data_IF_400722949521
#
_entry.id   IF_400722949521
#
_cell.length_a   1.000
_cell.length_b   1.000
_cell.length_c   1.000
_cell.angle_alpha   90.00
_cell.angle_beta   90.00
_cell.angle_gamma   90.00
#
_symmetry.space_group_name_H-M   'P 1'
#
loop_
_entity.id
_entity.type
_entity.pdbx_description
1 polymer ?
#
# COMPACT_ATOMS: atom_id res chain seq x y z
N UNK A 1 33.23 11.24 25.43
CA UNK A 1 32.75 11.44 23.74
C UNK A 1 30.98 12.33 24.19
N UNK A 2 31.08 13.66 23.30
CA UNK A 2 30.36 14.57 24.19
C UNK A 2 29.05 14.24 23.42
N UNK A 3 28.21 13.85 24.42
CA UNK A 3 26.74 13.36 24.00
C UNK A 3 25.83 14.81 22.93
N UNK A 4 26.36 15.81 22.81
CA UNK A 4 25.86 16.75 21.67
C UNK A 4 26.45 16.74 20.68
N UNK A 5 27.11 16.56 20.39
CA UNK A 5 28.07 15.97 18.88
C UNK A 5 27.99 14.14 18.41
N UNK A 6 26.87 13.43 18.79
CA UNK A 6 26.84 12.44 19.12
C UNK A 6 24.92 12.58 18.32
N UNK A 7 24.51 13.56 19.02
CA UNK A 7 23.01 13.93 18.37
C UNK A 7 23.18 14.69 17.27
N UNK A 8 24.01 15.94 17.04
CA UNK A 8 23.95 16.25 15.84
C UNK A 8 24.04 15.42 14.92
N UNK A 9 24.90 14.23 14.57
CA UNK A 9 24.86 13.55 13.46
C UNK A 9 23.47 12.59 13.36
N UNK A 10 23.57 12.19 14.10
CA UNK A 10 22.06 11.37 14.54
C UNK A 10 20.97 12.42 13.27
N UNK A 11 20.85 13.53 14.14
CA UNK A 11 20.15 14.32 13.34
C UNK A 11 20.51 14.66 12.09
N UNK A 12 21.04 14.54 11.55
CA UNK A 12 22.07 14.89 9.96
C UNK A 12 21.04 14.08 9.15
N UNK A 13 21.80 12.56 9.42
CA UNK A 13 21.10 11.09 9.52
C UNK A 13 20.10 11.18 8.68
N UNK A 14 18.97 11.46 9.92
CA UNK A 14 17.54 11.11 10.22
C UNK A 14 17.10 12.33 9.30
N UNK A 15 17.30 13.62 8.73
CA UNK A 15 17.43 14.44 8.12
C UNK A 15 17.62 14.42 6.72
N UNK A 16 18.49 13.71 6.41
CA UNK A 16 18.92 12.83 4.99
C UNK A 16 17.99 11.79 4.56
N UNK A 17 17.73 11.08 5.40
CA UNK A 17 16.92 9.83 5.34
C UNK A 17 15.55 10.36 4.97
N UNK A 18 15.07 11.23 5.36
CA UNK A 18 13.42 11.67 5.35
C UNK A 18 13.76 12.41 4.03
N UNK A 19 14.44 13.09 3.71
CA UNK A 19 14.90 13.64 2.02
C UNK A 19 14.44 12.86 1.25
N UNK A 20 15.64 11.51 1.29
CA UNK A 20 15.20 10.43 0.26
C UNK A 20 13.74 9.73 0.58
N UNK A 21 13.47 9.61 1.70
CA UNK A 21 12.07 8.84 1.61
C UNK A 21 10.80 9.82 1.21
N UNK A 22 10.78 10.83 0.65
CA UNK A 22 9.55 12.32 0.12
C UNK A 22 9.70 11.11 -1.10
N UNK A 23 11.07 10.83 -1.77
CA UNK A 23 10.82 10.21 -3.37
C UNK A 23 10.41 8.82 -3.36
N UNK A 24 10.48 7.89 -2.15
CA UNK A 24 10.52 6.35 -2.48
C UNK A 24 9.40 5.90 -0.99
N UNK A 25 8.99 6.96 0.10
CA UNK A 25 7.78 6.41 0.63
C UNK A 25 6.66 7.36 0.79
N UNK A 26 6.75 8.37 -0.72
CA UNK A 26 5.82 9.34 -0.72
C UNK A 26 5.73 10.36 0.54
N UNK A 27 6.84 10.57 1.50
CA UNK A 27 6.56 11.76 2.34
C UNK A 27 6.40 11.70 3.69
N UNK A 28 5.73 10.37 4.18
CA UNK A 28 5.16 9.40 5.16
C UNK A 28 6.25 8.49 5.66
N UNK A 29 6.61 8.67 7.14
CA UNK A 29 7.21 8.25 7.77
C UNK A 29 7.12 8.02 9.54
N UNK A 30 7.54 6.66 9.70
CA UNK A 30 7.69 6.48 11.39
C UNK A 30 9.05 6.22 12.36
N UNK A 31 9.02 6.59 13.59
CA UNK A 31 10.65 6.59 13.78
C UNK A 31 10.94 4.73 13.02
N UNK A 32 10.69 3.64 13.86
CA UNK A 32 11.10 2.38 13.05
C UNK A 32 11.78 2.74 11.76
N UNK A 33 11.56 3.43 10.74
CA UNK A 33 11.64 3.53 9.94
C UNK A 33 13.15 3.88 9.40
N UNK A 34 13.99 4.55 11.01
CA UNK A 34 15.16 4.87 11.44
C UNK A 34 15.95 3.89 12.71
N UNK A 35 15.30 2.70 12.05
CA UNK A 35 16.07 1.72 13.19
C UNK A 35 17.46 1.67 13.25
N UNK A 36 18.25 1.65 12.34
CA UNK A 36 19.31 1.26 11.45
C UNK A 36 20.30 2.58 11.80
N UNK A 37 19.76 3.99 12.42
CA UNK A 37 20.39 4.90 12.33
C UNK A 37 20.55 5.14 14.23
N UNK A 38 19.56 4.90 14.96
CA UNK A 38 19.61 4.84 16.30
C UNK A 38 18.28 4.34 17.23
N UNK A 39 18.38 4.33 18.41
CA UNK A 39 17.52 3.70 19.03
C UNK A 39 15.74 4.61 19.08
N UNK A 40 14.93 3.90 18.79
CA UNK A 40 13.60 4.82 19.13
C UNK A 40 13.24 5.89 19.64
N UNK A 41 13.95 5.46 20.66
CA UNK A 41 13.76 6.94 21.71
C UNK A 41 14.70 8.15 21.13
N UNK A 42 15.84 8.02 21.05
CA UNK A 42 16.72 9.04 20.41
C UNK A 42 16.26 9.50 18.69
N UNK A 43 15.74 8.59 18.09
CA UNK A 43 14.90 8.95 16.92
C UNK A 43 13.98 9.56 17.02
N UNK A 44 12.94 9.28 17.78
CA UNK A 44 11.51 10.37 18.58
C UNK A 44 12.25 11.47 19.41
N UNK A 45 13.08 11.68 19.64
CA UNK A 45 13.18 12.72 20.31
C UNK A 45 13.93 13.79 19.62
N UNK A 46 14.77 13.53 18.37
CA UNK A 46 14.82 14.61 16.96
C UNK A 46 13.97 14.52 15.91
N UNK A 47 12.93 13.80 15.90
CA UNK A 47 11.39 13.79 15.22
C UNK A 47 11.45 14.77 16.09
N UNK A 48 10.69 14.78 17.52
CA UNK A 48 9.97 16.19 18.31
C UNK A 48 10.59 17.13 17.98
N UNK A 49 11.62 17.28 17.84
CA UNK A 49 12.53 18.45 18.18
C UNK A 49 11.64 19.29 16.49
N UNK A 50 12.70 18.18 15.30
CA UNK A 50 11.83 18.70 13.88
C UNK A 50 10.53 19.17 14.06
N UNK A 51 9.56 18.76 14.36
CA UNK A 51 8.26 18.64 14.61
C UNK A 51 8.28 20.50 14.96
N UNK A 52 8.79 20.67 16.46
CA UNK A 52 8.98 21.89 16.99
C UNK A 52 9.64 22.72 16.11
N UNK A 53 10.83 22.60 15.13
CA UNK A 53 11.02 23.46 14.17
C UNK A 53 10.55 23.94 13.30
N UNK A 54 9.31 22.99 12.74
CA UNK A 54 8.33 23.18 11.61
C UNK A 54 8.97 22.32 10.64
N UNK A 55 10.25 21.61 10.57
CA UNK A 55 10.40 21.24 9.15
C UNK A 55 10.13 19.90 8.94
N UNK A 56 9.07 19.28 10.09
CA UNK A 56 8.14 18.24 9.76
C UNK A 56 7.05 18.49 10.55
N UNK A 57 5.85 17.63 10.17
CA UNK A 57 4.80 17.74 10.57
C UNK A 57 4.35 16.60 11.25
N UNK A 58 3.57 16.22 12.38
CA UNK A 58 3.11 15.10 13.00
C UNK A 58 1.61 14.52 12.71
N UNK A 59 1.53 13.72 11.58
CA UNK A 59 -0.09 13.40 11.35
C UNK A 59 -0.77 12.84 12.07
N UNK A 60 -0.32 11.94 12.96
CA UNK A 60 -0.69 11.69 14.36
C UNK A 60 0.44 10.45 14.94
N UNK A 61 -0.16 10.12 16.15
CA UNK A 61 0.78 9.34 17.34
C UNK A 61 1.50 8.48 16.45
N UNK A 62 2.95 8.99 16.85
CA UNK A 62 4.35 8.17 15.60
C UNK A 62 4.09 7.53 14.22
N UNK A 63 3.38 8.76 13.54
CA UNK A 63 3.67 9.24 12.10
C UNK A 63 3.85 10.50 11.84
N UNK A 64 4.85 10.72 10.84
CA UNK A 64 5.40 12.27 10.68
C UNK A 64 5.29 11.61 9.50
N UNK A 65 4.89 13.41 8.96
CA UNK A 65 5.18 13.52 6.83
C UNK A 65 6.72 14.96 6.72
N UNK A 66 6.97 14.91 5.79
CA UNK A 66 8.03 16.41 5.57
C UNK A 66 6.82 16.86 4.17
N UNK A 67 6.67 18.00 4.84
CA UNK A 67 5.42 18.60 3.83
C UNK A 67 6.32 19.27 2.38
N UNK A 68 4.96 19.20 1.21
CA UNK A 68 5.60 19.60 0.37
C UNK A 68 5.51 20.96 0.20
N UNK A 69 6.48 22.22 -0.49
CA UNK A 69 5.52 23.45 -1.05
C UNK A 69 4.29 23.17 -2.40
N UNK A 70 3.50 23.66 -2.70
CA UNK A 70 2.76 23.77 -3.63
C UNK A 70 2.38 25.68 -3.84
N UNK A 71 2.61 25.88 -4.89
CA UNK A 71 2.37 27.68 -5.21
C UNK A 71 0.96 27.71 -5.04
N UNK A 72 -0.36 27.27 -4.88
CA UNK A 72 -1.43 27.39 -4.49
C UNK A 72 -1.90 27.50 -3.33
N UNK A 73 -1.65 25.87 -2.72
CA UNK A 73 -2.45 24.80 -1.96
C UNK A 73 -1.25 25.43 -0.46
N UNK A 74 0.00 26.19 -0.51
CA UNK A 74 0.94 26.14 0.64
C UNK A 74 1.42 25.41 0.73
N UNK A 75 1.12 24.37 1.81
CA UNK A 75 1.66 23.38 2.31
C UNK A 75 1.44 21.93 2.46
N UNK A 76 1.32 21.34 1.35
CA UNK A 76 1.12 19.69 0.85
C UNK A 76 1.65 18.56 1.73
N UNK A 77 0.52 17.99 2.32
CA UNK A 77 0.95 17.00 3.30
C UNK A 77 1.28 15.60 1.99
N UNK A 78 1.73 14.40 3.06
CA UNK A 78 1.60 12.97 2.40
C UNK A 78 0.31 13.21 2.37
N UNK A 79 0.08 12.19 1.02
CA UNK A 79 -1.63 11.43 0.45
C UNK A 79 -1.58 10.73 1.13
N UNK A 80 -2.84 10.05 1.72
CA UNK A 80 -3.30 9.05 2.71
C UNK A 80 -2.67 7.83 2.36
N UNK A 81 -2.56 7.53 1.24
CA UNK A 81 -1.63 5.78 0.87
C UNK A 81 -0.23 5.92 1.38
N UNK A 82 0.40 6.93 1.04
CA UNK A 82 1.55 7.24 1.89
C UNK A 82 1.78 6.91 3.41
N UNK A 83 0.98 7.80 4.03
CA UNK A 83 0.37 7.62 5.62
C UNK A 83 0.32 6.46 5.96
N UNK A 84 -0.76 5.37 5.25
CA UNK A 84 -1.27 4.12 5.74
C UNK A 84 0.71 3.23 5.23
N UNK A 85 1.14 3.24 3.98
CA UNK A 85 1.98 2.31 3.96
C UNK A 85 3.35 2.36 4.89
N UNK A 86 3.09 3.71 5.67
CA UNK A 86 4.26 4.16 6.29
C UNK A 86 3.52 3.21 7.67
N UNK A 87 2.45 3.45 8.05
CA UNK A 87 1.46 2.36 9.30
C UNK A 87 2.17 0.80 8.73
N UNK A 88 1.92 0.66 7.61
CA UNK A 88 2.06 -0.55 7.13
C UNK A 88 3.43 -1.64 7.79
N UNK A 89 4.42 -0.57 7.14
CA UNK A 89 5.90 -0.93 7.05
C UNK A 89 5.97 -0.74 9.28
N UNK A 90 5.77 0.26 9.61
CA UNK A 90 5.64 -0.05 11.57
C UNK A 90 4.89 -1.67 11.86
N UNK A 91 4.05 -1.65 11.05
CA UNK A 91 2.82 -2.79 12.00
C UNK A 91 3.65 -4.22 11.53
N UNK A 92 4.39 -4.19 9.90
CA UNK A 92 5.09 -5.32 9.41
C UNK A 92 3.70 -6.10 8.61
N UNK A 93 3.47 -5.07 8.16
CA UNK A 93 1.64 -5.41 7.35
C UNK A 93 1.51 -5.36 5.96
N UNK A 94 1.41 -6.44 5.23
CA UNK A 94 1.19 -6.49 3.61
C UNK A 94 0.04 -5.93 3.77
N UNK A 95 -0.35 -5.28 2.80
CA UNK A 95 -1.89 -4.33 2.21
C UNK A 95 -1.84 -5.12 1.12
N UNK A 96 -3.38 -5.63 0.61
CA UNK A 96 -4.12 -5.43 0.42
C UNK A 96 -5.00 -4.34 -0.61
N UNK A 97 -5.20 -4.15 -1.96
CA UNK A 97 -6.53 -3.17 -1.99
C UNK A 97 -7.48 -3.56 -1.89
N UNK A 98 -8.22 -2.83 -1.75
CA UNK A 98 -9.81 -3.27 -1.12
C UNK A 98 -10.23 -3.78 -2.65
N UNK A 99 -11.23 -4.65 -2.60
CA UNK A 99 -12.13 -5.44 -3.57
C UNK A 99 -12.49 -3.99 -4.38
N UNK A 100 -13.20 -3.12 -4.52
CA UNK A 100 -14.19 -1.76 -4.72
C UNK A 100 -12.65 -1.31 -5.56
N UNK A 101 -11.74 -0.54 -4.97
CA UNK A 101 -10.38 -0.20 -5.60
C UNK A 101 -9.91 -0.56 -6.72
N UNK A 102 -9.58 -2.13 -6.60
CA UNK A 102 -9.25 -3.20 -7.65
C UNK A 102 -10.29 -3.12 -8.28
N UNK A 103 -11.27 -3.16 -8.36
CA UNK A 103 -12.72 -3.62 -9.58
C UNK A 103 -12.43 -2.42 -10.22
N UNK A 104 -12.07 -1.28 -9.86
CA UNK A 104 -12.41 0.24 -10.16
C UNK A 104 -10.58 0.18 -11.27
N UNK A 105 -9.79 -0.24 -10.73
CA UNK A 105 -8.07 -0.17 -11.30
C UNK A 105 -8.23 -0.98 -12.24
N UNK A 106 -8.69 -2.16 -12.37
CA UNK A 106 -9.05 -2.87 -13.02
C UNK A 106 -10.30 -2.60 -14.28
N UNK A 107 -11.03 -1.47 -14.42
CA UNK A 107 -12.26 -1.34 -15.46
C UNK A 107 -13.27 -2.33 -14.92
N UNK A 108 -13.55 -2.82 -14.26
CA UNK A 108 -14.80 -3.95 -13.77
C UNK A 108 -15.62 -2.87 -13.20
N UNK A 109 -15.44 -1.89 -12.70
CA UNK A 109 -16.41 -1.35 -11.80
C UNK A 109 -16.29 0.25 -11.68
N UNK A 110 -16.69 1.68 -11.86
CA UNK A 110 -17.07 2.88 -11.94
C UNK A 110 -17.07 3.52 -11.21
N UNK A 111 -17.46 2.66 -9.96
CA UNK A 111 -17.45 3.17 -8.40
C UNK A 111 -16.30 3.43 -7.65
N UNK A 112 -16.04 4.79 -7.18
CA UNK A 112 -14.84 5.21 -6.65
C UNK A 112 -15.09 5.21 -5.37
N UNK A 113 -14.60 4.39 -4.31
CA UNK A 113 -14.72 4.28 -2.97
C UNK A 113 -14.56 5.38 -2.48
N UNK A 114 -15.77 5.74 -1.52
CA UNK A 114 -15.55 7.13 -0.36
C UNK A 114 -14.68 7.28 0.54
N UNK A 115 -14.06 5.39 0.89
CA UNK A 115 -12.91 5.64 1.81
C UNK A 115 -12.29 4.44 1.39
N UNK A 116 -10.70 4.82 1.36
CA UNK A 116 -9.98 3.87 1.37
C UNK A 116 -9.89 2.72 2.20
N UNK A 117 -9.84 1.48 1.59
CA UNK A 117 -9.85 0.02 2.76
C UNK A 117 -8.83 -0.60 2.10
N UNK A 118 -8.29 -1.65 2.96
CA UNK A 118 -7.23 -2.38 1.92
C UNK A 118 -7.36 -3.62 3.43
N UNK A 119 -7.07 -4.74 2.56
CA UNK A 119 -7.25 -6.65 3.37
C UNK A 119 -5.47 -6.09 4.24
N UNK A 120 -5.60 -6.98 4.79
CA UNK A 120 -4.55 -7.04 5.68
C UNK A 120 -4.65 -8.40 6.76
N UNK A 121 -3.11 -9.46 7.07
CA UNK A 121 -2.64 -10.17 7.91
C UNK A 121 -3.35 -9.65 9.57
N UNK A 122 -3.55 -8.45 9.95
CA UNK A 122 -3.68 -7.82 11.10
C UNK A 122 -5.45 -7.84 11.31
N UNK A 123 -5.63 -7.56 12.33
CA UNK A 123 -7.20 -7.23 13.22
C UNK A 123 -7.50 -6.55 12.40
N UNK A 124 -8.94 -6.77 12.00
CA UNK A 124 -10.04 -5.18 11.37
C UNK A 124 -9.90 -4.13 12.20
N UNK A 125 -9.96 -3.00 11.84
CA UNK A 125 -9.56 -1.65 12.20
C UNK A 125 -9.72 -0.17 11.49
N UNK A 126 -10.19 0.81 12.07
CA UNK A 126 -10.16 1.51 11.05
C UNK A 126 -8.94 2.50 11.63
N UNK A 127 -8.23 3.20 10.76
CA UNK A 127 -6.67 4.02 10.87
C UNK A 127 -7.11 5.18 10.67
N UNK A 128 -7.04 6.51 11.33
CA UNK A 128 -7.12 7.64 10.81
C UNK A 128 -5.50 8.10 10.10
N UNK A 129 -5.89 8.30 9.25
CA UNK A 129 -4.53 8.94 8.13
C UNK A 129 -4.54 10.25 8.16
N UNK A 130 -5.14 11.35 8.86
CA UNK A 130 -5.06 12.56 8.86
C UNK A 130 -5.78 13.20 8.86
N UNK A 131 -6.01 14.35 9.10
CA UNK A 131 -7.29 15.19 8.78
C UNK A 131 -8.40 14.62 8.99
N UNK A 132 -9.37 14.72 8.13
CA UNK A 132 -10.63 13.91 8.20
C UNK A 132 -10.26 12.85 7.29
N UNK A 133 -9.58 12.03 6.84
CA UNK A 133 -8.75 11.00 6.40
C UNK A 133 -8.93 9.96 7.31
N UNK A 134 -9.42 8.52 7.00
CA UNK A 134 -9.39 7.38 7.29
C UNK A 134 -9.29 6.17 6.51
N UNK A 135 -8.66 5.08 6.82
CA UNK A 135 -8.55 3.78 6.05
C UNK A 135 -9.17 2.87 6.80
N UNK A 136 -10.24 2.01 6.12
CA UNK A 136 -10.35 0.77 6.83
C UNK A 136 -9.67 -0.93 6.66
N UNK A 137 -8.64 -1.25 7.39
CA UNK A 137 -7.93 -2.44 7.16
C UNK A 137 -8.58 -3.67 7.80
N UNK A 138 -9.24 -4.81 7.00
CA UNK A 138 -10.10 -5.83 6.91
C UNK A 138 -9.22 -7.04 6.63
N UNK A 139 -9.23 -7.54 7.98
CA UNK A 139 -8.36 -9.20 7.91
C UNK A 139 -8.83 -10.05 6.98
N UNK A 140 -7.87 -10.29 6.05
CA UNK A 140 -7.62 -11.53 5.00
C UNK A 140 -7.09 -12.78 5.87
N UNK A 141 -7.59 -13.56 5.09
CA UNK A 141 -6.30 -15.42 5.32
C UNK A 141 -4.97 -14.75 4.66
N UNK A 142 -3.87 -15.87 5.54
CA UNK A 142 -2.89 -15.82 4.85
C UNK A 142 -2.85 -15.83 3.72
N UNK A 143 -3.52 -17.29 2.91
CA UNK A 143 -3.56 -17.52 1.53
C UNK A 143 -3.63 -16.02 0.94
N UNK A 144 -4.72 -15.00 1.52
CA UNK A 144 -4.84 -14.06 0.38
C UNK A 144 -3.34 -12.99 1.03
N UNK A 145 -3.48 -12.54 1.81
CA UNK A 145 -2.03 -11.79 2.52
C UNK A 145 -0.97 -12.14 1.37
N UNK A 146 -0.84 -13.51 1.07
CA UNK A 146 0.43 -14.00 0.37
C UNK A 146 0.80 -13.58 -1.03
N UNK A 147 -0.57 -12.79 -1.64
CA UNK A 147 -1.03 -12.22 -3.22
C UNK A 147 -0.39 -10.68 -3.14
N UNK A 148 -0.42 -10.12 -1.38
CA UNK A 148 -0.19 -8.60 -1.59
C UNK A 148 0.53 -8.38 -2.49
N UNK A 149 0.78 -7.31 -3.04
CA UNK A 149 1.48 -6.44 -3.73
C UNK A 149 1.63 -7.10 -5.36
N UNK A 150 0.96 -8.69 -5.88
CA UNK A 150 0.91 -9.20 -6.82
C UNK A 150 -0.50 -8.48 -7.75
N UNK A 151 -0.51 -8.66 -8.86
CA UNK A 151 -1.74 -8.64 -9.88
C UNK A 151 -2.84 -10.25 -9.43
N UNK A 152 -2.19 -10.90 -8.89
CA UNK A 152 -3.42 -11.94 -8.26
C UNK A 152 -4.55 -11.94 -7.54
N UNK A 153 -3.67 -10.80 -6.76
CA UNK A 153 -4.14 -10.31 -5.05
C UNK A 153 -5.34 -8.98 -5.57
N UNK A 154 -4.61 -8.11 -6.59
CA UNK A 154 -5.73 -7.30 -7.23
C UNK A 154 -6.71 -7.98 -7.70
N UNK A 155 -6.62 -8.89 -8.73
CA UNK A 155 -7.98 -9.54 -9.44
C UNK A 155 -8.85 -10.35 -8.36
N UNK A 156 -7.97 -10.84 -7.26
CA UNK A 156 -8.94 -11.87 -6.18
C UNK A 156 -9.64 -10.63 -5.79
N UNK A 157 -9.65 -9.81 -5.33
CA UNK A 157 -10.16 -8.58 -4.21
C UNK A 157 -11.16 -8.09 -5.40
N UNK A 158 -10.96 -7.43 -6.35
CA UNK A 158 -11.71 -7.06 -7.68
C UNK A 158 -13.07 -8.59 -7.80
N UNK A 159 -12.68 -9.33 -8.15
CA UNK A 159 -13.61 -10.77 -8.10
C UNK A 159 -14.59 -10.78 -6.59
N UNK A 160 -13.68 -11.02 -5.52
CA UNK A 160 -14.48 -10.60 -4.38
C UNK A 160 -15.69 -9.33 -4.10
N UNK A 161 -15.29 -8.38 -4.39
CA UNK A 161 -16.11 -7.20 -4.15
C UNK A 161 -17.19 -7.23 -4.86
N UNK A 162 -17.22 -7.96 -6.64
CA UNK A 162 -18.16 -8.28 -7.47
C UNK A 162 -19.17 -9.12 -6.63
N UNK A 163 -18.78 -10.02 -6.55
CA UNK A 163 -19.53 -11.23 -6.21
C UNK A 163 -19.27 -12.46 -7.40
N UNK A 164 -19.24 -13.54 -7.08
CA UNK A 164 -19.36 -14.73 -7.78
C UNK A 164 -20.64 -14.67 -9.00
N UNK A 165 -21.88 -14.22 -8.64
CA UNK A 165 -22.89 -14.04 -9.66
C UNK A 165 -22.58 -12.75 -10.57
N UNK A 166 -22.17 -11.86 -10.33
CA UNK A 166 -21.52 -10.67 -11.29
C UNK A 166 -20.19 -10.48 -11.73
N UNK A 167 -19.90 -12.51 -12.21
CA UNK A 167 -18.66 -11.95 -12.95
C UNK A 167 -19.13 -12.94 -14.36
N UNK A 168 -19.16 -12.49 -15.55
CA UNK A 168 -19.99 -13.03 -16.66
C UNK A 168 -18.84 -12.54 -17.78
N UNK A 169 -18.82 -13.43 -19.09
CA UNK A 169 -18.17 -13.31 -19.86
C UNK A 169 -17.18 -11.76 -20.41
N UNK A 170 -18.00 -10.77 -20.36
CA UNK A 170 -17.94 -9.35 -20.51
C UNK A 170 -16.78 -9.38 -19.56
N UNK A 171 -16.69 -8.97 -18.12
CA UNK A 171 -15.70 -8.93 -17.46
C UNK A 171 -14.36 -9.82 -17.60
N UNK A 172 -14.47 -10.96 -18.00
CA UNK A 172 -13.66 -11.64 -18.03
C UNK A 172 -12.73 -11.28 -19.43
N UNK A 173 -13.22 -10.87 -20.46
CA UNK A 173 -12.82 -9.99 -21.67
C UNK A 173 -12.14 -8.93 -21.33
N UNK A 174 -12.70 -8.00 -20.24
CA UNK A 174 -12.60 -7.00 -19.83
C UNK A 174 -10.66 -7.27 -19.03
N UNK A 175 -10.91 -8.43 -17.89
CA UNK A 175 -9.54 -8.26 -17.06
C UNK A 175 -8.48 -9.10 -18.30
N UNK A 176 -8.73 -9.73 -19.78
CA UNK A 176 -8.09 -10.23 -20.27
C UNK A 176 -6.99 -9.41 -20.64
N UNK A 177 -8.42 -8.47 -21.50
CA UNK A 177 -7.26 -7.11 -21.80
C UNK A 177 -6.45 -5.91 -20.89
N UNK A 178 -6.99 -6.04 -20.10
CA UNK A 178 -6.17 -4.97 -18.93
C UNK A 178 -4.77 -5.73 -18.09
N UNK A 179 -4.78 -6.81 -18.37
CA UNK A 179 -3.76 -7.25 -17.96
C UNK A 179 -2.82 -7.75 -18.68
N UNK A 180 -1.32 -7.61 -18.83
CA UNK A 180 -0.76 -7.55 -19.13
C UNK A 180 0.26 -9.32 -19.01
N UNK A 181 0.92 -9.80 -20.51
CA UNK A 181 1.25 -11.03 -20.09
C UNK A 181 1.84 -11.79 -18.92
N UNK A 182 2.59 -11.14 -18.01
CA UNK A 182 3.14 -11.12 -16.79
C UNK A 182 2.20 -11.47 -15.60
N UNK A 183 1.34 -10.76 -15.36
CA UNK A 183 0.15 -10.65 -14.75
C UNK A 183 -0.54 -11.61 -15.00
N UNK A 184 -1.35 -12.23 -15.99
CA UNK A 184 -1.44 -13.57 -16.72
C UNK A 184 -0.69 -14.70 -15.93
N UNK A 185 0.26 -14.60 -15.91
CA UNK A 185 1.42 -15.85 -15.78
C UNK A 185 1.10 -16.25 -14.29
N UNK A 186 1.17 -15.17 -13.19
CA UNK A 186 0.67 -14.84 -12.18
C UNK A 186 -0.43 -15.03 -11.77
N UNK A 187 -1.33 -15.10 -12.17
CA UNK A 187 -2.98 -15.82 -12.07
C UNK A 187 -2.91 -17.37 -11.81
N UNK A 188 -1.97 -17.82 -13.25
CA UNK A 188 -2.08 -19.49 -12.70
C UNK A 188 -0.76 -19.70 -11.56
N UNK A 189 0.40 -19.59 -11.35
CA UNK A 189 0.91 -19.78 -10.71
C UNK A 189 0.49 -19.42 -8.86
N UNK A 190 -0.43 -18.70 -9.03
CA UNK A 190 -1.17 -18.32 -7.27
C UNK A 190 -3.05 -18.98 -7.76
N UNK A 191 -2.91 -19.89 -8.54
CA UNK A 191 -4.28 -20.67 -8.16
C UNK A 191 -4.38 -21.48 -6.32
N UNK A 192 -3.40 -21.82 -6.22
CA UNK A 192 -3.75 -22.25 -4.85
C UNK A 192 -3.54 -21.96 -3.74
N UNK A 193 -3.52 -20.09 -3.89
CA UNK A 193 -3.90 -19.15 -2.63
C UNK A 193 -5.55 -18.47 -2.70
N UNK A 194 -6.22 -18.76 -4.07
CA UNK A 194 -7.42 -18.40 -4.25
C UNK A 194 -8.72 -18.60 -3.64
N UNK A 195 -9.62 -18.67 -3.52
CA UNK A 195 -10.69 -19.79 -3.27
C UNK A 195 -10.86 -20.20 -4.56
N UNK A 196 -11.62 -21.58 -4.42
CA UNK A 196 -11.97 -22.68 -5.11
C UNK A 196 -12.80 -21.80 -6.24
N UNK A 197 -14.10 -21.28 -6.05
CA UNK A 197 -14.67 -20.62 -7.13
C UNK A 197 -14.20 -19.58 -8.45
N UNK A 198 -13.09 -18.87 -7.58
CA UNK A 198 -11.87 -18.28 -8.64
C UNK A 198 -11.10 -18.78 -9.44
N UNK A 199 -11.10 -19.93 -9.14
CA UNK A 199 -9.56 -20.58 -9.84
C UNK A 199 -10.10 -20.37 -11.43
N UNK A 200 -11.57 -21.32 -11.63
CA UNK A 200 -12.22 -20.69 -12.98
C UNK A 200 -11.55 -19.64 -13.86
N UNK A 201 -11.99 -18.44 -13.08
CA UNK A 201 -11.91 -16.99 -13.57
C UNK A 201 -10.35 -17.00 -14.14
N UNK A 202 -9.62 -17.38 -13.18
CA UNK A 202 -7.87 -17.32 -13.16
C UNK A 202 -7.80 -17.84 -14.35
N UNK A 203 -7.98 -18.94 -14.66
CA UNK A 203 -7.62 -20.04 -15.97
C UNK A 203 -8.02 -19.37 -17.26
N UNK A 204 -9.69 -18.92 -17.56
CA UNK A 204 -10.03 -18.27 -17.93
C UNK A 204 -9.79 -16.81 -18.78
N UNK A 205 -8.92 -15.99 -17.83
CA UNK A 205 -8.19 -14.72 -17.83
C UNK A 205 -6.98 -14.83 -18.67
N UNK A 206 -6.18 -16.17 -17.58
CA UNK A 206 -4.85 -16.21 -18.23
C UNK A 206 -4.39 -17.20 -19.85
N UNK A 207 -5.90 -17.63 -20.14
CA UNK A 207 -5.84 -18.80 -21.85
C UNK A 207 -4.79 -18.10 -22.58
N UNK A 208 -5.27 -17.07 -23.11
CA UNK A 208 -4.60 -16.11 -24.17
C UNK A 208 -2.99 -16.17 -23.80
N UNK A 209 -2.54 -16.30 -22.91
CA UNK A 209 -1.19 -16.45 -22.69
C UNK A 209 -0.65 -17.61 -23.23
N UNK A 210 -1.21 -18.58 -23.04
CA UNK A 210 -0.48 -20.33 -22.97
C UNK A 210 -0.83 -20.69 -24.70
N UNK A 211 -1.81 -19.97 -25.45
CA UNK A 211 -1.61 -19.78 -26.75
C UNK A 211 -0.43 -19.86 -27.63
N UNK A 212 0.06 -18.69 -27.28
CA UNK A 212 1.32 -18.45 -28.22
C UNK A 212 3.07 -18.47 -27.39
N UNK A 213 2.49 -20.10 -26.72
CA UNK A 213 4.24 -20.59 -25.91
C UNK A 213 3.94 -21.86 -26.71
N UNK A 214 3.31 -22.35 -27.25
CA UNK A 214 3.05 -24.16 -28.48
C UNK A 214 3.67 -23.86 -29.04
N UNK A 215 4.00 -22.93 -30.22
CA UNK A 215 4.94 -22.68 -31.37
C UNK A 215 6.19 -22.03 -31.42
N UNK A 216 7.01 -22.37 -30.66
CA UNK A 216 8.08 -21.77 -30.98
C UNK A 216 9.32 -23.54 -30.61
#
# INVERSE_FOLDING_TARGET
MNRATAYGKTSDLVLGRIRMAKRQWGGAFTPSDFADIGDLRSVGMVLSRMVKKGTIRRVRRGVYEMPKPHPVLGSVGAGPDAVLAAIARRDGLALLPSGAEAANSLGLSTQVPARASYGVSGRSRVVPLGGNGSARLQRRSSKMIALAGRASGRVAEALRSLGKAQINPEKIRQLQRALPAEAKRELIQDLRHVPAWMRPVFLEVAKKCVSKQSFA
#
